data_IF_246548434050
#
_entry.id   IF_246548434050
#
_cell.length_a   1.000
_cell.length_b   1.000
_cell.length_c   1.000
_cell.angle_alpha   90.00
_cell.angle_beta   90.00
_cell.angle_gamma   90.00
#
_symmetry.space_group_name_H-M   'P 1'
#
loop_
_entity.id
_entity.type
_entity.pdbx_description
1 polymer ?
#
# COMPACT_ATOMS: atom_id res chain seq x y z
N UNK A 1 -22.25 8.29 4.54
CA UNK A 1 -21.92 7.02 4.90
C UNK A 1 -23.26 5.98 4.30
N UNK A 2 -22.03 5.15 3.67
CA UNK A 2 -22.55 4.12 2.59
C UNK A 2 -23.36 2.88 3.64
N UNK A 3 -24.22 2.85 4.40
CA UNK A 3 -24.94 1.51 4.86
C UNK A 3 -24.17 0.32 4.58
N UNK A 4 -23.43 -0.27 4.89
CA UNK A 4 -23.13 -1.60 4.84
C UNK A 4 -24.24 -3.07 4.81
N UNK A 5 -24.19 -3.52 4.09
CA UNK A 5 -25.36 -4.64 3.99
C UNK A 5 -25.82 -5.85 4.67
N UNK A 6 -26.38 -6.14 5.33
CA UNK A 6 -26.71 -6.66 6.81
C UNK A 6 -25.30 -7.68 7.02
N UNK A 7 -25.37 -8.63 5.53
CA UNK A 7 -24.49 -9.88 5.46
C UNK A 7 -22.76 -9.10 6.02
N UNK A 8 -22.46 -7.98 5.40
CA UNK A 8 -21.34 -7.25 5.61
C UNK A 8 -21.25 -6.63 7.04
N UNK A 9 -21.80 -6.36 7.60
CA UNK A 9 -22.05 -5.88 8.93
C UNK A 9 -21.74 -7.15 9.70
N UNK A 10 -22.42 -8.64 9.22
CA UNK A 10 -21.89 -9.77 10.71
C UNK A 10 -20.68 -10.21 9.95
N UNK A 11 -20.18 -9.89 8.64
CA UNK A 11 -18.56 -10.43 8.69
C UNK A 11 -17.67 -9.74 9.54
N UNK A 12 -17.85 -8.31 9.17
CA UNK A 12 -16.89 -7.47 10.04
C UNK A 12 -17.24 -7.38 11.04
N UNK A 13 -18.29 -7.74 12.30
CA UNK A 13 -18.43 -8.32 13.72
C UNK A 13 -17.59 -9.14 13.89
N UNK A 14 -17.69 -10.33 13.16
CA UNK A 14 -16.52 -11.43 13.30
C UNK A 14 -15.20 -11.52 13.20
N UNK A 15 -14.97 -10.55 12.06
CA UNK A 15 -13.53 -10.09 12.44
C UNK A 15 -12.53 -8.86 13.79
N UNK A 16 -13.88 -8.41 14.10
CA UNK A 16 -13.75 -7.82 15.09
C UNK A 16 -13.75 -8.76 16.71
N UNK A 17 -14.28 -9.83 16.25
CA UNK A 17 -14.19 -10.76 17.29
C UNK A 17 -12.81 -11.67 17.58
N UNK A 18 -12.70 -11.99 16.17
CA UNK A 18 -11.20 -12.30 16.60
C UNK A 18 -9.95 -11.46 16.64
N UNK A 19 -10.22 -10.23 16.02
CA UNK A 19 -9.03 -9.23 16.67
C UNK A 19 -8.71 -8.83 18.01
N UNK A 20 -10.22 -8.94 18.95
CA UNK A 20 -10.36 -8.84 20.26
C UNK A 20 -10.34 -10.09 21.16
N UNK A 21 -9.92 -11.56 20.37
CA UNK A 21 -9.49 -12.48 20.91
C UNK A 21 -8.04 -12.82 21.85
N UNK A 22 -8.14 -13.42 22.51
CA UNK A 22 -6.53 -13.48 23.37
C UNK A 22 -6.22 -15.16 22.27
N UNK A 23 -7.04 -15.46 21.67
CA UNK A 23 -5.63 -16.65 21.01
C UNK A 23 -5.03 -16.52 19.89
N UNK A 24 -4.04 -17.43 19.29
CA UNK A 24 -3.17 -17.16 18.21
C UNK A 24 -4.21 -17.23 16.90
N UNK A 25 -4.10 -16.37 16.04
CA UNK A 25 -4.82 -16.62 14.98
C UNK A 25 -3.65 -17.72 14.05
N UNK A 26 -5.04 -18.47 13.36
CA UNK A 26 -4.75 -19.45 12.05
C UNK A 26 -4.44 -18.66 11.19
N UNK A 27 -3.81 -19.33 9.79
CA UNK A 27 -3.57 -18.62 9.20
C UNK A 27 -5.29 -18.37 8.24
N UNK A 28 -6.05 -19.62 8.28
CA UNK A 28 -7.29 -18.94 7.63
C UNK A 28 -7.85 -17.74 8.24
N UNK A 29 -7.66 -17.85 9.23
CA UNK A 29 -8.32 -16.47 10.52
C UNK A 29 -7.69 -15.37 9.53
N UNK A 30 -6.58 -14.94 9.96
CA UNK A 30 -5.73 -13.76 9.51
C UNK A 30 -5.79 -13.24 8.13
N UNK A 31 -6.89 -14.39 7.05
CA UNK A 31 -6.63 -14.16 5.94
C UNK A 31 -8.66 -13.46 5.76
N UNK A 32 -9.13 -14.15 6.83
CA UNK A 32 -10.72 -14.03 7.11
C UNK A 32 -10.70 -12.40 7.40
N UNK A 33 -9.82 -12.00 8.04
CA UNK A 33 -9.56 -10.97 8.68
C UNK A 33 -9.07 -9.82 7.93
N UNK A 34 -8.15 -10.04 6.65
CA UNK A 34 -7.70 -9.01 5.62
C UNK A 34 -8.87 -9.14 4.66
N UNK A 35 -9.67 -9.93 4.19
CA UNK A 35 -10.90 -9.96 3.24
C UNK A 35 -11.66 -9.40 3.92
N UNK A 36 -12.69 -9.42 5.09
CA UNK A 36 -13.68 -8.81 5.72
C UNK A 36 -14.04 -7.77 6.67
N UNK A 37 -12.59 -7.12 6.87
CA UNK A 37 -12.27 -6.16 7.79
C UNK A 37 -12.94 -4.89 6.50
N UNK A 38 -13.82 -4.27 6.89
CA UNK A 38 -14.28 -3.55 6.32
C UNK A 38 -13.96 -1.75 6.91
N UNK A 39 -13.28 -1.31 7.88
CA UNK A 39 -12.79 -0.31 7.87
C UNK A 39 -13.83 1.19 8.32
N UNK A 40 -14.05 1.96 8.85
CA UNK A 40 -14.58 2.57 8.82
C UNK A 40 -13.90 3.83 8.41
N UNK A 41 -14.99 4.37 7.40
CA UNK A 41 -14.72 5.56 6.50
C UNK A 41 -13.72 5.35 5.41
N UNK A 42 -13.62 4.26 5.01
CA UNK A 42 -12.90 3.99 3.95
C UNK A 42 -13.20 4.72 2.26
N UNK A 43 -12.15 5.30 1.74
CA UNK A 43 -12.49 5.94 0.42
C UNK A 43 -12.47 7.80 0.89
N UNK A 44 -13.07 7.60 2.24
CA UNK A 44 -13.35 9.38 2.49
C UNK A 44 -12.12 9.88 2.75
N UNK A 45 -10.68 9.24 2.68
CA UNK A 45 -9.39 9.78 2.71
C UNK A 45 -8.72 9.10 1.45
N UNK A 46 -9.22 8.76 0.68
CA UNK A 46 -8.36 7.89 -0.73
C UNK A 46 -7.79 6.76 -0.34
N UNK A 47 -8.48 6.78 0.90
CA UNK A 47 -7.21 5.06 1.22
C UNK A 47 -8.70 4.06 1.16
N UNK A 48 -7.79 2.97 0.59
CA UNK A 48 -8.02 1.84 0.39
C UNK A 48 -7.57 0.50 0.50
N UNK A 49 -8.08 -0.73 1.04
CA UNK A 49 -7.63 -1.78 1.26
C UNK A 49 -7.12 -2.79 -0.04
N UNK A 50 -5.87 -2.97 -0.23
CA UNK A 50 -5.78 -3.53 -1.65
C UNK A 50 -6.10 -4.96 -1.97
N UNK A 51 -7.03 -5.58 -2.84
CA UNK A 51 -7.76 -6.70 -3.13
C UNK A 51 -6.96 -7.68 -2.63
N UNK A 52 -7.39 -8.89 -2.16
CA UNK A 52 -6.32 -10.18 -2.00
C UNK A 52 -5.42 -10.84 -3.22
N UNK A 53 -6.34 -10.72 -4.20
CA UNK A 53 -5.06 -11.91 -5.34
C UNK A 53 -4.24 -10.64 -5.90
N UNK A 54 -4.53 -9.28 -5.82
CA UNK A 54 -3.55 -8.18 -5.81
C UNK A 54 -2.38 -7.62 -5.27
N UNK A 55 -2.64 -8.46 -4.46
CA UNK A 55 -1.68 -8.07 -3.02
C UNK A 55 -0.74 -8.95 -2.90
N UNK A 56 -0.86 -10.66 -3.72
CA UNK A 56 0.16 -11.61 -3.60
C UNK A 56 0.63 -11.38 -5.12
N UNK A 57 0.04 -10.99 -6.33
CA UNK A 57 0.82 -10.76 -7.68
C UNK A 57 1.74 -9.54 -6.87
N UNK A 58 1.08 -8.36 -6.23
CA UNK A 58 2.21 -7.23 -5.96
C UNK A 58 3.34 -7.92 -5.27
N UNK A 59 3.70 -9.13 -4.68
CA UNK A 59 4.86 -9.57 -4.00
C UNK A 59 5.97 -10.14 -5.04
N UNK A 60 5.41 -10.46 -6.55
CA UNK A 60 6.27 -10.81 -7.54
C UNK A 60 7.48 -9.63 -7.74
N UNK A 61 6.67 -8.07 -7.56
CA UNK A 61 8.06 -7.13 -8.23
C UNK A 61 8.99 -6.67 -6.67
N UNK A 62 7.90 -6.99 -5.69
CA UNK A 62 8.63 -6.96 -3.74
C UNK A 62 9.21 -7.78 -3.37
N UNK A 63 9.59 -8.88 -4.45
CA UNK A 63 10.64 -9.96 -3.70
C UNK A 63 11.63 -8.97 -3.45
N UNK A 64 11.62 -9.58 -1.59
CA UNK A 64 12.76 -9.15 -1.05
C UNK A 64 13.04 -10.18 0.36
N UNK A 65 13.79 -10.88 0.69
CA UNK A 65 14.05 -11.68 1.82
C UNK A 65 15.30 -10.62 2.83
N UNK A 66 15.57 -9.35 2.99
CA UNK A 66 16.31 -8.99 3.35
C UNK A 66 15.31 -7.69 4.44
N UNK A 67 15.77 -6.41 4.27
CA UNK A 67 14.89 -5.40 4.83
C UNK A 67 14.17 -5.34 4.38
N UNK A 68 12.03 -5.48 5.02
CA UNK A 68 11.77 -4.70 4.09
C UNK A 68 10.54 -3.61 4.51
N UNK A 69 10.09 -2.79 4.24
CA UNK A 69 9.54 -1.08 4.89
C UNK A 69 8.40 -1.01 3.99
N UNK A 70 6.81 -1.13 4.15
CA UNK A 70 5.76 -0.74 4.20
C UNK A 70 5.38 0.67 4.58
N UNK A 71 5.24 1.39 3.94
CA UNK A 71 4.58 3.05 4.21
C UNK A 71 3.28 3.23 3.83
N UNK A 72 2.39 3.21 4.91
CA UNK A 72 1.15 3.66 4.51
C UNK A 72 0.21 2.05 4.93
N UNK A 73 1.05 1.44 5.59
CA UNK A 73 0.58 -0.60 5.53
C UNK A 73 -1.01 -0.89 5.93
N UNK A 74 -1.83 0.05 6.40
CA UNK A 74 -3.24 -0.59 6.99
C UNK A 74 -3.62 -1.13 7.49
N UNK A 75 -3.76 -2.41 7.57
CA UNK A 75 -4.14 -3.56 8.01
C UNK A 75 -3.05 -4.63 7.81
N UNK A 76 -1.60 -4.45 6.83
CA UNK A 76 -0.99 -4.96 6.67
C UNK A 76 -0.84 -6.30 5.52
N UNK A 77 -1.65 -5.35 4.65
CA UNK A 77 -2.43 -7.16 3.41
C UNK A 77 -1.17 -7.46 2.85
N UNK A 78 -0.07 -6.14 1.92
CA UNK A 78 1.03 -6.61 1.55
C UNK A 78 2.16 -7.28 2.47
N UNK A 79 2.24 -6.88 3.30
CA UNK A 79 3.49 -7.36 4.12
C UNK A 79 3.33 -8.87 4.75
N UNK A 80 1.70 -8.95 4.99
CA UNK A 80 1.43 -10.38 4.82
C UNK A 80 1.31 -11.25 3.98
N UNK A 81 1.28 -10.97 2.32
CA UNK A 81 1.77 -11.74 1.32
C UNK A 81 2.78 -12.19 0.84
N UNK A 82 3.70 -10.32 1.27
CA UNK A 82 5.58 -10.31 1.51
C UNK A 82 6.00 -11.28 2.63
N UNK A 83 5.72 -11.30 3.38
CA UNK A 83 6.20 -12.38 4.36
C UNK A 83 5.73 -14.12 4.28
N UNK A 84 4.82 -14.48 3.81
CA UNK A 84 4.72 -15.73 3.71
C UNK A 84 5.11 -15.94 2.10
N UNK A 85 5.59 -15.54 1.56
CA UNK A 85 5.95 -15.68 0.42
C UNK A 85 7.52 -15.92 -0.02
N UNK A 86 8.43 -14.78 0.75
CA UNK A 86 9.33 -14.55 0.74
C UNK A 86 10.09 -14.88 1.94
N UNK A 87 9.55 -14.47 3.07
CA UNK A 87 10.02 -14.66 4.64
C UNK A 87 11.47 -13.46 4.81
N UNK A 88 11.09 -12.60 4.72
CA UNK A 88 12.05 -11.12 4.64
C UNK A 88 12.75 -11.38 6.24
N UNK A 89 14.09 -11.04 6.66
CA UNK A 89 14.79 -11.20 7.76
C UNK A 89 14.02 -9.99 9.04
N UNK A 90 13.49 -9.13 8.22
CA UNK A 90 12.62 -7.92 8.74
C UNK A 90 11.46 -6.86 8.06
N UNK A 91 10.12 -7.15 8.89
CA UNK A 91 9.26 -6.51 7.85
C UNK A 91 8.95 -5.14 9.05
N UNK A 92 8.93 -3.73 8.57
CA UNK A 92 8.59 -2.66 9.49
C UNK A 92 6.95 -2.40 8.67
N UNK A 93 6.02 -2.28 9.34
CA UNK A 93 4.91 -1.74 8.83
C UNK A 93 4.57 -0.10 9.62
N UNK A 94 4.29 0.89 8.51
CA UNK A 94 4.43 2.25 9.56
C UNK A 94 2.95 2.49 8.86
N UNK A 95 1.47 3.18 9.81
CA UNK A 95 0.68 3.04 9.69
C UNK A 95 0.13 4.39 10.43
N UNK A 96 -0.73 5.16 10.30
CA UNK A 96 -1.50 6.26 10.41
C UNK A 96 -2.31 5.92 11.66
N UNK A 97 -3.50 5.01 11.78
CA UNK A 97 -4.27 4.62 12.14
C UNK A 97 -3.89 3.79 13.09
N UNK A 98 -4.37 4.04 14.78
CA UNK A 98 -3.63 3.23 15.73
C UNK A 98 -4.46 2.02 15.19
N UNK A 99 -6.25 1.81 15.00
CA UNK A 99 -6.55 0.81 14.86
C UNK A 99 -6.06 -0.18 13.89
N UNK A 100 -5.86 0.78 12.68
CA UNK A 100 -5.85 -0.64 11.87
C UNK A 100 -3.96 -1.35 12.50
N UNK A 101 -3.01 -0.19 12.98
CA UNK A 101 -1.95 -0.67 13.53
C UNK A 101 -2.25 -2.09 14.44
N UNK A 102 -3.39 -2.11 15.39
CA UNK A 102 -3.82 -2.92 16.35
C UNK A 102 -4.25 -4.61 15.35
N UNK A 103 -4.78 -4.16 14.18
CA UNK A 103 -5.31 -5.28 13.54
C UNK A 103 -4.52 -6.07 13.07
N UNK A 104 -3.87 -5.16 12.24
CA UNK A 104 -2.14 -5.53 11.86
C UNK A 104 -1.05 -6.69 12.79
N UNK A 105 -0.82 -6.00 13.72
CA UNK A 105 -0.26 -6.85 15.06
C UNK A 105 -1.19 -8.06 14.72
N UNK A 106 -2.15 -8.21 15.01
CA UNK A 106 -2.94 -9.43 15.08
C UNK A 106 -2.63 -10.61 13.73
N UNK A 107 -2.76 -9.74 12.61
CA UNK A 107 -2.69 -10.26 11.07
C UNK A 107 -0.73 -10.73 11.47
N UNK A 108 -0.17 -10.12 11.57
CA UNK A 108 1.76 -10.11 11.30
C UNK A 108 2.12 -10.05 12.72
N UNK A 109 2.04 -10.66 13.28
CA UNK A 109 2.59 -10.46 14.36
C UNK A 109 4.54 -10.69 14.18
N UNK A 110 4.95 -11.14 13.60
CA UNK A 110 6.04 -11.16 13.12
C UNK A 110 6.79 -9.96 12.75
N UNK A 111 5.83 -8.90 12.17
CA UNK A 111 6.31 -7.33 11.67
C UNK A 111 6.37 -6.41 12.77
N UNK A 112 7.28 -5.36 13.13
CA UNK A 112 7.59 -4.79 13.89
C UNK A 112 6.61 -3.39 13.63
N UNK A 113 5.60 -3.04 14.22
CA UNK A 113 4.37 -2.23 13.53
C UNK A 113 4.51 -0.65 14.16
N UNK A 114 4.49 0.17 13.40
CA UNK A 114 4.93 1.55 14.01
C UNK A 114 3.41 2.80 13.50
N UNK A 115 2.59 3.01 14.97
CA UNK A 115 2.03 4.21 14.47
C UNK A 115 2.53 5.33 14.08
N UNK A 116 2.53 5.77 13.12
CA UNK A 116 2.93 7.25 12.93
C UNK A 116 2.49 7.70 11.66
N UNK A 117 2.82 8.77 11.15
CA UNK A 117 2.74 9.46 9.77
C UNK A 117 3.58 8.84 9.12
N UNK A 118 3.37 7.99 8.01
CA UNK A 118 4.46 7.81 6.79
C UNK A 118 5.35 8.55 6.32
N UNK A 119 5.35 9.83 6.35
CA UNK A 119 6.36 10.99 5.99
C UNK A 119 6.83 11.53 7.38
N UNK A 120 6.96 11.56 8.55
CA UNK A 120 7.98 11.73 9.56
C UNK A 120 8.53 10.67 10.39
N UNK A 121 8.66 9.29 9.23
CA UNK A 121 8.91 7.96 10.14
C UNK A 121 10.44 8.09 9.59
N UNK A 122 11.40 7.40 10.46
CA UNK A 122 12.98 7.88 10.19
C UNK A 122 13.20 6.63 10.77
N UNK A 123 14.35 6.22 10.26
CA UNK A 123 14.89 4.67 10.33
C UNK A 123 16.38 5.04 10.19
N UNK A 124 17.41 4.25 11.41
CA UNK A 124 18.85 4.65 11.60
C UNK A 124 19.11 4.11 10.53
N UNK A 125 18.66 2.56 9.79
CA UNK A 125 19.35 1.41 9.26
C UNK A 125 18.88 1.61 7.70
N UNK A 126 19.01 1.77 6.68
CA UNK A 126 18.46 1.47 5.58
C UNK A 126 17.42 -0.04 5.39
N UNK A 127 16.99 0.23 4.25
CA UNK A 127 15.78 -0.98 4.05
C UNK A 127 16.57 -1.41 2.57
N UNK A 128 16.32 -2.28 2.54
CA UNK A 128 16.84 -3.12 0.77
C UNK A 128 15.43 -3.21 -0.06
N UNK A 129 14.22 -3.14 0.10
CA UNK A 129 12.67 -2.28 -0.37
C UNK A 129 12.28 -1.65 0.38
N UNK A 130 11.28 -0.49 0.21
CA UNK A 130 10.08 0.01 0.08
C UNK A 130 9.11 -0.36 -0.80
N UNK A 131 7.78 -0.09 0.39
CA UNK A 131 6.61 -0.43 -0.69
C UNK A 131 5.53 -0.01 0.06
N UNK A 132 4.46 0.19 -0.55
CA UNK A 132 3.02 0.58 -0.21
C UNK A 132 1.95 0.90 -1.17
N UNK A 133 0.92 0.60 -0.71
CA UNK A 133 -0.40 1.49 -1.30
C UNK A 133 -0.97 2.41 -0.90
N UNK A 134 -0.38 4.04 -1.10
CA UNK A 134 -0.53 4.91 -0.12
C UNK A 134 -1.88 5.53 -0.77
N UNK A 135 -2.46 6.18 0.40
CA UNK A 135 -3.36 6.95 0.20
C UNK A 135 -3.44 8.35 -1.34
N UNK A 136 -4.59 8.14 -2.57
CA UNK A 136 -4.31 8.63 -3.45
C UNK A 136 -5.24 9.75 -3.78
N UNK A 137 -4.22 10.70 -4.56
CA UNK A 137 -4.64 12.69 -4.56
C UNK A 137 -4.04 13.26 -3.72
N UNK A 138 -4.99 14.65 -3.84
CA UNK A 138 -4.43 15.84 -2.95
C UNK A 138 -4.74 15.13 -1.19
N UNK A 139 -3.99 15.03 -0.70
CA UNK A 139 -4.25 14.92 0.88
C UNK A 139 -3.52 15.99 1.91
N UNK A 140 -4.19 16.64 2.84
CA UNK A 140 -3.19 17.69 3.46
C UNK A 140 -2.25 17.03 4.20
N UNK A 141 -1.04 17.24 4.17
CA UNK A 141 0.03 16.67 4.85
C UNK A 141 0.63 17.85 5.96
N UNK A 142 1.31 17.65 6.86
CA UNK A 142 2.01 18.75 7.74
C UNK A 142 3.22 19.26 6.54
N UNK A 143 2.89 20.38 6.80
CA UNK A 143 4.15 21.49 6.19
C UNK A 143 5.98 20.82 6.17
N UNK A 144 5.80 19.90 7.03
CA UNK A 144 7.79 19.74 7.17
C UNK A 144 8.16 18.74 6.22
N UNK A 145 7.51 18.43 5.19
CA UNK A 145 8.20 18.02 4.06
C UNK A 145 8.75 18.40 2.89
N UNK A 146 10.08 18.92 3.59
CA UNK A 146 11.09 19.54 2.26
C UNK A 146 11.74 18.66 1.65
N UNK A 147 10.93 17.94 0.65
CA UNK A 147 11.42 17.45 -0.68
C UNK A 147 11.52 18.47 -1.93
N UNK A 148 11.89 16.88 -2.73
CA UNK A 148 12.20 17.82 -4.23
C UNK A 148 10.24 17.98 -5.10
N UNK A 149 10.12 17.16 -5.05
CA UNK A 149 8.58 17.10 -5.29
C UNK A 149 7.45 18.72 -4.65
N UNK A 150 7.16 19.47 -5.64
CA UNK A 150 6.45 20.39 -5.21
C UNK A 150 4.46 20.63 -5.28
N UNK A 151 4.42 18.86 -5.47
CA UNK A 151 3.20 18.85 -5.92
C UNK A 151 1.79 18.57 -5.22
N UNK A 152 0.95 18.18 -5.45
CA UNK A 152 -0.13 17.49 -4.70
C UNK A 152 -0.34 16.26 -4.39
N UNK A 153 -0.07 15.22 -5.21
CA UNK A 153 -0.53 14.18 -5.28
C UNK A 153 0.30 13.26 -4.02
N UNK A 154 -0.18 12.33 -3.53
CA UNK A 154 0.23 11.99 -2.18
C UNK A 154 1.09 11.19 -1.96
N UNK A 155 0.61 9.97 -3.45
CA UNK A 155 1.08 9.43 -3.40
C UNK A 155 2.55 9.20 -4.15
N UNK A 156 3.08 10.84 -4.95
CA UNK A 156 4.64 11.00 -5.17
C UNK A 156 5.35 11.60 -4.32
N UNK A 157 4.11 11.89 -3.07
CA UNK A 157 5.47 12.20 -1.65
C UNK A 157 5.55 11.18 -1.08
N UNK A 158 5.07 10.05 -0.76
CA UNK A 158 5.37 9.18 -0.21
C UNK A 158 6.22 8.57 -0.76
N UNK A 159 6.26 8.35 -2.75
CA UNK A 159 7.50 7.38 -3.21
C UNK A 159 8.56 8.31 -3.56
N UNK A 160 8.82 9.66 -3.33
CA UNK A 160 9.70 10.73 -2.93
C UNK A 160 10.40 10.17 -1.57
N UNK A 161 9.62 10.37 -0.62
CA UNK A 161 10.06 10.24 0.94
C UNK A 161 10.62 9.05 1.02
N UNK A 162 9.86 8.03 0.06
CA UNK A 162 10.91 6.32 0.31
C UNK A 162 12.08 6.38 -0.28
N UNK A 163 12.76 7.45 -0.85
CA UNK A 163 14.06 7.59 -1.45
C UNK A 163 15.21 7.61 -0.18
N UNK A 164 14.69 8.23 0.87
CA UNK A 164 15.01 8.21 2.45
C UNK A 164 15.37 7.14 2.58
N UNK A 165 14.88 5.82 2.68
CA UNK A 165 15.00 5.27 3.25
C UNK A 165 15.36 3.70 2.58
N UNK A 166 15.36 3.31 1.79
CA UNK A 166 15.70 2.59 0.63
C UNK A 166 16.10 3.19 -0.73
N UNK A 167 17.43 1.71 -1.93
CA UNK A 167 17.27 2.35 -2.90
C UNK A 167 16.55 2.13 -3.62
N UNK A 168 15.41 1.10 -3.35
CA UNK A 168 14.30 0.19 -4.29
C UNK A 168 12.98 0.51 -3.88
N UNK A 169 12.10 1.11 -4.72
CA UNK A 169 10.98 1.33 -4.09
C UNK A 169 9.97 0.72 -5.23
N UNK A 170 8.11 0.24 -4.46
CA UNK A 170 7.30 -0.45 -5.10
C UNK A 170 6.06 0.16 -5.05
N UNK A 171 5.08 0.61 -5.82
CA UNK A 171 4.17 1.14 -5.26
C UNK A 171 2.88 0.77 -5.74
N UNK A 172 1.74 1.00 -5.55
CA UNK A 172 0.31 0.80 -6.17
C UNK A 172 -0.04 2.33 -6.29
N UNK A 173 -0.24 2.85 -7.66
CA UNK A 173 -0.63 3.99 -7.94
C UNK A 173 -1.66 4.32 -8.86
N UNK A 174 -2.63 5.08 -8.60
CA UNK A 174 -3.64 5.33 -9.71
C UNK A 174 -2.76 5.35 -11.23
N UNK A 175 -3.58 4.98 -11.90
CA UNK A 175 -2.69 4.72 -14.18
C UNK A 175 -2.01 5.86 -14.14
N UNK A 176 -3.20 6.60 -14.21
CA UNK A 176 -2.51 8.19 -14.63
C UNK A 176 -1.63 9.02 -13.73
N UNK A 177 -0.74 7.91 -12.72
CA UNK A 177 -0.16 9.11 -11.58
C UNK A 177 1.38 7.94 -12.48
N UNK A 178 1.25 6.62 -13.11
CA UNK A 178 2.47 5.76 -13.74
C UNK A 178 3.21 6.26 -14.13
N UNK A 179 2.84 6.96 -15.03
CA UNK A 179 3.82 7.68 -16.57
C UNK A 179 3.75 6.45 -17.30
N UNK A 180 2.62 5.40 -17.70
CA UNK A 180 2.41 4.49 -18.68
C UNK A 180 0.93 4.08 -18.69
N UNK A 181 0.52 3.28 -19.39
CA UNK A 181 -0.83 2.45 -19.09
C UNK A 181 -0.67 1.12 -19.45
N UNK A 182 -0.67 0.52 -18.76
CA UNK A 182 -0.75 -1.25 -18.76
C UNK A 182 -2.05 -1.82 -18.50
N UNK A 183 -2.42 -1.98 -17.61
CA UNK A 183 -3.29 -2.68 -16.60
C UNK A 183 -4.48 -2.43 -17.74
N UNK A 184 -5.55 -3.12 -18.05
CA UNK A 184 -6.56 -2.93 -18.92
C UNK A 184 -6.11 -2.64 -20.07
N UNK A 185 -4.90 -2.53 -20.76
CA UNK A 185 -4.57 -2.22 -22.25
C UNK A 185 -4.25 -3.54 -23.05
N UNK A 186 -4.56 -3.37 -23.65
CA UNK A 186 -3.79 -4.41 -24.82
C UNK A 186 -2.40 -4.58 -25.18
N UNK A 187 -1.67 -3.40 -24.94
CA UNK A 187 -0.27 -3.14 -25.18
C UNK A 187 0.26 -2.06 -24.27
N UNK A 188 1.90 -2.16 -23.61
CA UNK A 188 2.11 -1.23 -22.74
C UNK A 188 2.32 -0.02 -23.61
N UNK A 189 1.78 1.34 -22.87
CA UNK A 189 1.54 2.84 -23.82
C UNK A 189 2.19 3.68 -22.88
N UNK A 190 3.62 4.34 -23.17
CA UNK A 190 3.91 5.18 -22.58
C UNK A 190 3.46 6.42 -22.60
N UNK A 191 2.53 6.81 -21.47
CA UNK A 191 1.53 7.85 -21.00
C UNK A 191 1.72 8.62 -20.35
N UNK A 192 2.54 10.17 -20.33
CA UNK A 192 2.55 11.10 -19.04
C UNK A 192 1.73 11.86 -18.97
N UNK A 193 1.09 11.93 -18.06
CA UNK A 193 0.15 12.79 -16.96
C UNK A 193 0.69 14.15 -17.15
N UNK A 194 0.46 15.36 -16.86
CA UNK A 194 0.86 16.52 -16.27
C UNK A 194 1.69 16.39 -15.06
N UNK A 195 0.36 15.83 -14.07
CA UNK A 195 1.26 15.22 -13.06
C UNK A 195 2.58 14.34 -13.13
N UNK A 196 2.38 13.38 -13.39
CA UNK A 196 3.56 13.00 -13.79
C UNK A 196 4.71 13.62 -14.44
N UNK A 197 4.93 14.48 -15.49
CA UNK A 197 5.94 14.78 -15.66
C UNK A 197 6.32 16.36 -14.67
N UNK A 198 5.48 16.58 -14.27
CA UNK A 198 5.92 17.72 -12.65
C UNK A 198 6.54 16.88 -11.58
N UNK A 199 6.53 15.45 -11.63
CA UNK A 199 7.16 14.66 -10.52
C UNK A 199 8.33 14.10 -10.80
N UNK A 200 9.01 13.69 -12.19
CA UNK A 200 9.68 13.55 -13.15
C UNK A 200 10.54 14.82 -12.77
N UNK A 201 10.09 15.85 -12.80
CA UNK A 201 11.07 17.06 -13.54
C UNK A 201 11.54 17.59 -11.56
N UNK A 202 10.78 17.33 -11.01
CA UNK A 202 11.54 17.80 -9.52
C UNK A 202 11.67 17.14 -9.13
N UNK A 203 11.78 15.94 -9.06
CA UNK A 203 12.62 14.34 -8.53
C UNK A 203 13.62 13.79 -9.84
N UNK A 204 13.54 13.37 -10.42
CA UNK A 204 14.47 13.02 -11.46
C UNK A 204 14.11 11.75 -11.53
N UNK A 205 13.30 11.16 -10.58
CA UNK A 205 12.51 9.70 -10.42
C UNK A 205 11.70 9.54 -11.78
N UNK A 206 12.12 8.14 -12.38
CA UNK A 206 10.99 7.47 -13.01
C UNK A 206 10.81 6.32 -12.88
N UNK A 207 8.98 6.11 -13.14
CA UNK A 207 8.59 4.73 -12.54
C UNK A 207 8.16 3.69 -13.94
N UNK A 208 8.70 2.70 -13.38
CA UNK A 208 8.68 1.67 -14.37
C UNK A 208 7.71 0.78 -13.93
N UNK A 209 7.21 -0.47 -15.12
CA UNK A 209 6.23 -1.13 -14.92
C UNK A 209 6.51 -2.58 -14.46
N UNK A 210 7.81 -2.17 -13.41
CA UNK A 210 8.23 -3.74 -12.92
C UNK A 210 8.04 -4.63 -13.99
N UNK A 211 7.89 -6.07 -13.16
CA UNK A 211 7.40 -7.57 -14.27
C UNK A 211 6.36 -7.26 -14.96
N UNK A 212 5.45 -6.27 -14.78
CA UNK A 212 3.97 -5.92 -15.54
C UNK A 212 2.82 -6.68 -14.93
N UNK A 213 1.93 -6.26 -14.09
CA UNK A 213 1.77 -6.67 -13.28
C UNK A 213 -0.20 -6.35 -13.63
N UNK A 214 -1.19 -6.45 -14.47
CA UNK A 214 -2.20 -6.00 -15.01
C UNK A 214 -3.16 -6.23 -13.93
N UNK A 215 -3.54 -5.27 -13.00
CA UNK A 215 -4.74 -4.72 -12.07
C UNK A 215 -5.64 -4.73 -12.10
N UNK A 216 -6.05 -4.89 -13.23
CA UNK A 216 -7.09 -4.50 -13.88
C UNK A 216 -8.20 -5.95 -13.71
N UNK A 217 -7.92 -6.55 -13.77
CA UNK A 217 -8.25 -8.13 -13.21
C UNK A 217 -8.87 -8.25 -11.82
N UNK A 218 -8.61 -7.36 -10.92
CA UNK A 218 -8.83 -7.06 -9.83
C UNK A 218 -9.76 -6.26 -9.31
N UNK A 219 -9.95 -5.37 -10.57
CA UNK A 219 -10.74 -4.13 -10.41
C UNK A 219 -12.39 -3.74 -9.73
N UNK A 220 -12.84 -5.42 -9.64
CA UNK A 220 -14.42 -5.76 -9.01
C UNK A 220 -14.26 -6.20 -7.77
N UNK A 221 -12.84 -5.91 -7.40
CA UNK A 221 -12.58 -6.62 -5.59
C UNK A 221 -12.08 -5.47 -4.59
N UNK A 222 -11.95 -4.52 -5.80
CA UNK A 222 -12.06 -3.19 -4.65
C UNK A 222 -13.20 -2.89 -3.95
N UNK A 223 -13.30 -2.64 -2.53
CA UNK A 223 -13.72 -2.08 -1.98
C UNK A 223 -14.34 -0.36 -1.79
N UNK A 224 -15.67 0.10 -2.26
CA UNK A 224 -15.23 1.59 -2.49
C UNK A 224 -14.87 2.32 -2.92
N UNK A 225 -14.25 1.61 -4.48
CA UNK A 225 -13.66 2.34 -5.75
C UNK A 225 -13.30 1.27 -6.78
N UNK A 226 -13.10 2.61 -7.73
CA UNK A 226 -13.51 1.27 -9.18
C UNK A 226 -11.89 2.15 -9.62
N UNK A 227 -10.70 2.75 -8.93
CA UNK A 227 -9.65 3.37 -9.65
C UNK A 227 -8.99 2.15 -10.63
N UNK A 228 -8.59 2.14 -11.72
CA UNK A 228 -7.60 1.26 -12.16
C UNK A 228 -6.03 2.07 -11.64
N UNK A 229 -5.55 1.41 -11.00
CA UNK A 229 -4.01 1.24 -10.81
C UNK A 229 -2.78 0.57 -11.47
N UNK A 230 -1.61 1.18 -11.37
CA UNK A 230 -0.37 0.26 -12.05
C UNK A 230 0.27 0.28 -10.76
N UNK A 231 0.83 -1.24 -10.88
CA UNK A 231 2.02 -1.13 -10.16
C UNK A 231 3.39 -0.22 -10.50
N UNK A 232 4.51 0.06 -10.02
CA UNK A 232 5.20 1.07 -10.67
C UNK A 232 6.40 0.67 -9.65
N UNK A 233 7.65 0.43 -10.37
CA UNK A 233 8.95 0.59 -9.49
C UNK A 233 9.89 1.83 -9.62
N UNK A 234 10.35 1.84 -8.77
CA UNK A 234 11.42 3.37 -8.64
C UNK A 234 12.61 2.61 -8.15
N UNK A 235 13.70 2.86 -9.35
CA UNK A 235 15.34 3.08 -8.00
C UNK A 235 15.63 4.80 -8.00
N UNK A 236 15.79 4.82 -6.98
CA UNK A 236 16.15 6.34 -6.09
C UNK A 236 17.67 6.98 -6.55
#
# INVERSE_FOLDING_TARGET
MARLSKNHSKLHQQVLDLVHSDSVLTFEQKEFILQNYAGDGIGSTGAFFTPEGFAWDFTIDSASTGRCLELCAGIGRLSFCQYIRHRPEHITCVELNPEYVQIGQRVLPEAEWICSDALQYVSNEPYDVVYGNPPFGKIKTSDALKGFYNGSEFEYKIIQYGSTLADYGIWIVPQGSAGFVYSGAQYYDRKESAKYKKFTNDTGYVLEAGCGIDTSIYRDQWHGTNVVCEVVTVEY
#
